data_IF_483782618201
#
_entry.id   IF_483782618201
#
_cell.length_a   1.000
_cell.length_b   1.000
_cell.length_c   1.000
_cell.angle_alpha   90.00
_cell.angle_beta   90.00
_cell.angle_gamma   90.00
#
_symmetry.space_group_name_H-M   'P 1'
#
loop_
_entity.id
_entity.type
_entity.pdbx_description
1 polymer ?
#
# COMPACT_ATOMS: atom_id res chain seq x y z
N UNK A 1 -4.41 -0.54 23.12
CA UNK A 1 -5.22 -0.02 22.54
C UNK A 1 -6.36 -0.71 21.66
N UNK A 2 -7.56 -1.40 21.53
CA UNK A 2 -7.84 -1.97 20.48
C UNK A 2 -9.46 -1.78 20.12
N UNK A 3 -10.22 -1.10 21.08
CA UNK A 3 -12.09 -0.81 21.34
C UNK A 3 -12.44 0.54 21.17
N UNK A 4 -13.44 0.50 19.88
CA UNK A 4 -14.13 1.78 19.30
C UNK A 4 -14.89 2.10 20.99
N UNK A 5 -14.60 3.56 21.33
CA UNK A 5 -15.31 3.68 22.72
C UNK A 5 -16.77 3.75 22.50
N UNK A 6 -17.37 4.16 21.55
CA UNK A 6 -18.72 3.86 21.29
C UNK A 6 -19.02 2.86 21.17
N UNK A 7 -19.16 2.01 20.79
CA UNK A 7 -19.35 0.91 20.25
C UNK A 7 -18.71 -0.68 20.54
N UNK A 8 -18.06 -0.51 21.75
CA UNK A 8 -17.09 -1.09 22.59
C UNK A 8 -16.80 -2.34 21.81
N UNK A 9 -16.70 -2.23 20.44
CA UNK A 9 -15.97 -3.24 19.41
C UNK A 9 -15.06 -3.07 19.35
N UNK A 10 -14.01 -3.78 18.59
CA UNK A 10 -12.29 -3.73 17.74
C UNK A 10 -13.30 -2.77 16.51
N UNK A 11 -12.32 -2.40 16.53
CA UNK A 11 -12.07 -1.16 15.29
C UNK A 11 -12.40 -1.62 13.88
N UNK A 12 -13.45 -1.38 13.11
CA UNK A 12 -13.83 -1.73 11.80
C UNK A 12 -13.46 -1.10 10.87
N UNK A 13 -12.86 -1.41 9.59
CA UNK A 13 -12.30 -0.69 8.31
C UNK A 13 -13.78 0.31 8.24
N UNK A 14 -15.40 0.13 8.38
CA UNK A 14 -16.52 0.93 8.35
C UNK A 14 -16.12 2.37 8.88
N UNK A 15 -15.34 1.86 10.41
CA UNK A 15 -15.20 3.15 11.46
C UNK A 15 -14.44 4.48 10.72
N UNK A 16 -14.33 4.08 9.09
CA UNK A 16 -13.08 5.55 8.60
C UNK A 16 -13.38 5.38 7.38
N UNK A 17 -13.23 6.64 7.08
CA UNK A 17 -13.90 7.61 5.54
C UNK A 17 -12.59 8.49 5.48
N UNK A 18 -12.58 8.32 3.83
CA UNK A 18 -11.39 8.77 3.02
C UNK A 18 -11.54 10.29 3.70
N UNK A 19 -10.83 10.74 3.97
CA UNK A 19 -10.70 12.52 4.19
C UNK A 19 -10.49 13.11 2.58
N UNK A 20 -12.06 14.08 2.91
CA UNK A 20 -11.96 14.74 1.31
C UNK A 20 -11.38 15.97 0.91
N UNK A 21 -11.05 16.49 1.82
CA UNK A 21 -9.83 17.60 1.99
C UNK A 21 -8.46 17.19 2.05
N UNK A 22 -8.15 15.94 2.10
CA UNK A 22 -6.86 15.52 1.81
C UNK A 22 -6.48 15.10 0.75
N UNK A 23 -4.63 15.40 0.63
CA UNK A 23 -4.27 15.84 -0.90
C UNK A 23 -3.35 14.99 -0.56
N UNK A 24 -2.38 14.55 -1.80
CA UNK A 24 -1.76 13.59 -1.51
C UNK A 24 0.08 15.08 -1.50
N UNK A 25 0.95 14.72 -1.40
CA UNK A 25 2.22 15.81 -0.66
C UNK A 25 2.27 16.00 -2.56
N UNK A 26 2.55 16.97 -2.84
CA UNK A 26 2.56 16.58 -4.01
C UNK A 26 4.20 16.66 -4.28
N UNK A 27 4.74 15.77 -4.49
CA UNK A 27 6.16 14.99 -4.82
C UNK A 27 5.66 13.59 -5.61
N UNK A 28 5.80 13.72 -6.81
CA UNK A 28 6.27 13.07 -7.75
C UNK A 28 7.42 13.97 -8.86
N UNK A 29 8.41 12.91 -8.73
CA UNK A 29 9.60 13.33 -10.12
C UNK A 29 8.95 13.35 -10.89
N UNK A 30 8.25 14.08 -12.01
CA UNK A 30 7.28 13.65 -12.81
C UNK A 30 8.36 12.55 -13.86
N UNK A 31 9.80 12.54 -13.80
CA UNK A 31 10.73 11.86 -14.46
C UNK A 31 10.67 10.59 -13.10
N UNK A 32 10.32 9.76 -13.08
CA UNK A 32 10.16 8.79 -12.38
C UNK A 32 10.44 7.39 -13.10
N UNK A 33 9.70 8.03 -14.54
CA UNK A 33 9.71 6.77 -15.82
C UNK A 33 11.29 7.64 -16.98
N UNK A 34 11.83 8.97 -16.68
CA UNK A 34 13.01 8.64 -17.69
C UNK A 34 14.44 8.20 -16.81
N UNK A 35 15.07 7.91 -17.36
CA UNK A 35 16.45 7.91 -16.81
C UNK A 35 17.29 8.80 -17.23
N UNK A 36 18.21 9.31 -16.25
CA UNK A 36 19.06 9.94 -15.79
C UNK A 36 19.54 9.82 -17.10
N UNK A 37 20.15 11.65 -18.05
CA UNK A 37 21.71 10.80 -18.80
C UNK A 37 22.95 9.71 -18.76
N UNK A 38 23.30 9.81 -17.18
CA UNK A 38 24.25 9.21 -16.47
C UNK A 38 23.34 7.33 -16.67
N UNK A 39 22.47 7.39 -16.38
CA UNK A 39 21.95 5.94 -15.93
C UNK A 39 21.44 5.65 -17.50
N UNK A 40 21.19 5.73 -18.44
CA UNK A 40 21.28 5.71 -19.62
C UNK A 40 22.35 5.34 -20.36
N UNK A 41 23.23 6.10 -19.99
CA UNK A 41 24.77 5.63 -20.54
C UNK A 41 25.37 4.13 -20.20
N UNK A 42 25.34 4.00 -18.55
CA UNK A 42 25.89 2.90 -17.97
C UNK A 42 25.08 1.68 -18.59
N UNK A 43 23.55 1.97 -18.48
CA UNK A 43 22.33 0.77 -19.31
C UNK A 43 23.36 0.52 -20.85
N UNK A 44 23.75 1.85 -21.30
CA UNK A 44 23.93 1.05 -22.93
C UNK A 44 25.72 0.57 -22.74
N UNK A 45 26.28 1.11 -22.35
CA UNK A 45 27.55 0.22 -21.80
C UNK A 45 27.43 -1.14 -21.21
N UNK A 46 26.71 -1.08 -20.64
CA UNK A 46 26.20 -2.82 -19.94
C UNK A 46 25.95 -3.39 -21.60
N UNK A 47 24.90 -3.05 -22.24
CA UNK A 47 24.54 -4.12 -23.40
C UNK A 47 26.07 -4.75 -24.43
N UNK A 48 26.40 -2.96 -24.46
CA UNK A 48 28.04 -3.30 -25.43
C UNK A 48 28.80 -4.34 -24.90
N UNK A 49 29.05 -4.11 -23.72
CA UNK A 49 30.15 -5.11 -23.12
C UNK A 49 29.29 -6.79 -22.95
N UNK A 50 28.30 -6.12 -23.04
CA UNK A 50 27.46 -8.27 -22.43
C UNK A 50 27.66 -8.46 -23.80
N UNK A 51 27.96 -8.36 -24.86
CA UNK A 51 28.66 -8.96 -26.33
C UNK A 51 27.11 -9.24 -27.17
N UNK A 52 26.18 -9.32 -26.67
CA UNK A 52 25.04 -9.33 -27.46
C UNK A 52 24.06 -8.22 -27.70
N UNK A 53 23.60 -7.50 -29.14
CA UNK A 53 22.98 -6.20 -29.00
C UNK A 53 21.65 -6.65 -27.95
N UNK A 54 21.27 -5.35 -28.01
CA UNK A 54 20.27 -4.81 -27.69
C UNK A 54 19.14 -4.91 -28.86
N UNK A 55 17.94 -6.16 -28.37
CA UNK A 55 17.01 -6.43 -29.89
C UNK A 55 16.33 -4.71 -28.80
N UNK A 56 15.78 -3.88 -29.98
CA UNK A 56 15.29 -2.98 -29.88
C UNK A 56 13.73 -2.74 -29.79
N UNK A 57 13.04 -4.34 -29.56
CA UNK A 57 11.41 -4.40 -29.72
C UNK A 57 11.48 -5.09 -28.37
N UNK A 58 10.34 -4.93 -27.60
CA UNK A 58 9.23 -5.32 -26.68
C UNK A 58 9.69 -4.48 -25.11
N UNK A 59 8.60 -3.83 -24.78
CA UNK A 59 8.52 -3.73 -23.40
C UNK A 59 8.42 -4.68 -22.69
N UNK A 60 9.22 -5.30 -21.35
CA UNK A 60 9.03 -5.91 -20.79
C UNK A 60 8.71 -5.56 -19.78
N UNK A 61 7.79 -6.24 -18.96
CA UNK A 61 6.55 -5.67 -18.15
C UNK A 61 6.88 -6.54 -16.27
N UNK A 62 8.14 -7.20 -16.70
CA UNK A 62 8.14 -7.91 -15.36
C UNK A 62 9.41 -7.78 -14.88
N UNK A 63 10.35 -6.97 -15.19
CA UNK A 63 11.60 -6.96 -14.50
C UNK A 63 11.51 -6.12 -13.54
N UNK A 64 10.89 -6.09 -12.52
CA UNK A 64 11.07 -4.86 -11.26
C UNK A 64 12.03 -5.76 -10.61
N UNK A 65 13.35 -5.17 -10.43
CA UNK A 65 14.10 -5.74 -9.31
C UNK A 65 13.87 -5.52 -8.21
N UNK A 66 14.26 -6.74 -7.42
CA UNK A 66 14.11 -6.76 -5.76
C UNK A 66 14.93 -5.27 -5.11
N UNK A 67 15.75 -4.55 -5.56
CA UNK A 67 16.06 -3.03 -5.46
C UNK A 67 15.05 -2.11 -5.03
N UNK A 68 14.66 -2.16 -6.42
CA UNK A 68 13.81 -1.07 -6.63
C UNK A 68 12.07 -1.21 -5.93
N UNK A 69 12.26 -2.16 -5.19
CA UNK A 69 10.66 -3.06 -4.50
C UNK A 69 11.21 -1.82 -2.72
N UNK A 70 12.68 -1.61 -2.54
CA UNK A 70 13.11 -1.21 -1.05
C UNK A 70 12.54 0.11 -1.32
N UNK A 71 13.27 0.81 -2.40
CA UNK A 71 13.19 1.85 -2.16
C UNK A 71 11.67 2.87 -2.51
N UNK A 72 10.93 2.30 -2.74
CA UNK A 72 9.50 2.65 -3.11
C UNK A 72 8.41 2.34 -1.22
N UNK A 73 8.72 2.08 -0.75
CA UNK A 73 8.00 0.95 0.47
C UNK A 73 7.63 2.60 1.25
N UNK A 74 8.05 3.73 1.37
CA UNK A 74 7.71 4.59 2.21
C UNK A 74 6.37 5.58 1.57
N UNK A 75 6.20 6.31 0.41
CA UNK A 75 5.58 7.03 -0.07
C UNK A 75 4.38 6.26 -0.85
N UNK A 76 4.91 5.94 -2.03
CA UNK A 76 3.96 4.92 -2.96
C UNK A 76 2.53 4.23 -2.46
N UNK A 77 3.12 3.59 -1.34
CA UNK A 77 2.59 2.30 -0.43
C UNK A 77 1.10 3.02 -0.61
N UNK A 78 1.26 3.98 0.59
CA UNK A 78 0.16 5.15 0.58
C UNK A 78 -1.02 5.65 0.08
N UNK A 79 -0.84 5.87 -1.77
CA UNK A 79 -1.55 6.15 -2.46
C UNK A 79 -2.24 5.21 -3.34
N UNK A 80 -1.62 3.86 -3.36
CA UNK A 80 -1.89 2.69 -3.71
C UNK A 80 -2.68 1.88 -2.74
N UNK A 81 -2.80 2.34 -1.67
CA UNK A 81 -3.75 1.77 -0.46
C UNK A 81 -5.51 1.77 -0.94
N UNK A 82 -5.68 3.08 -1.91
CA UNK A 82 -7.15 2.88 -2.27
C UNK A 82 -7.61 2.22 -3.78
N UNK A 83 -6.53 1.75 -4.14
CA UNK A 83 -6.57 0.82 -5.57
C UNK A 83 -6.52 -0.98 -4.51
N UNK A 84 -5.47 -1.01 -3.37
CA UNK A 84 -5.68 -2.37 -3.21
C UNK A 84 -6.67 -2.61 -2.71
N UNK A 85 -7.19 -1.58 -1.76
CA UNK A 85 -8.17 -2.23 -0.93
C UNK A 85 -9.22 -2.47 -1.44
N UNK A 86 -9.44 -2.48 -3.31
CA UNK A 86 -10.63 -2.90 -3.75
C UNK A 86 -11.02 -3.82 -3.68
N UNK A 87 -10.08 -5.08 -4.10
CA UNK A 87 -10.52 -6.50 -4.19
C UNK A 87 -8.96 -7.37 -4.58
N UNK A 88 -8.78 -7.75 -3.24
CA UNK A 88 -7.93 -8.72 -3.66
C UNK A 88 -8.52 -10.10 -3.66
N UNK A 89 -7.55 -10.87 -4.43
CA UNK A 89 -8.59 -11.88 -4.67
C UNK A 89 -8.87 -13.45 -3.51
N UNK A 90 -9.39 -13.66 -2.88
CA UNK A 90 -9.33 -14.60 -1.96
C UNK A 90 -8.09 -15.65 -1.81
N UNK A 91 -7.83 -16.12 -0.94
CA UNK A 91 -6.34 -16.96 -0.63
C UNK A 91 -6.95 -18.29 -1.34
N UNK A 92 -6.52 -18.63 -2.36
CA UNK A 92 -7.37 -20.12 -3.38
C UNK A 92 -8.09 -19.66 -4.23
N UNK A 93 -8.23 -18.68 -4.57
CA UNK A 93 -8.58 -18.42 -6.19
C UNK A 93 -7.76 -18.73 -7.32
N UNK A 94 -8.49 -19.58 -8.15
CA UNK A 94 -7.26 -20.34 -8.98
C UNK A 94 -7.00 -21.62 -8.94
N UNK A 95 -6.62 -22.05 -7.65
CA UNK A 95 -5.91 -22.98 -7.05
C UNK A 95 -7.06 -24.68 -7.61
N UNK A 96 -6.47 -25.23 -8.16
CA UNK A 96 -7.37 -26.32 -8.58
C UNK A 96 -7.24 -27.76 -7.62
N UNK A 97 -6.85 -27.22 -6.33
CA UNK A 97 -6.98 -28.22 -5.33
C UNK A 97 -6.96 -27.83 -4.10
N UNK A 98 -7.76 -28.21 -3.06
CA UNK A 98 -8.34 -28.13 -1.74
C UNK A 98 -7.30 -27.91 -0.79
N UNK A 99 -7.28 -27.25 -0.32
CA UNK A 99 -6.45 -26.30 1.08
C UNK A 99 -6.05 -27.27 1.74
N UNK A 100 -5.38 -27.70 2.19
CA UNK A 100 -4.92 -28.61 3.76
C UNK A 100 -5.45 -27.74 4.86
N UNK A 101 -5.70 -28.34 5.90
CA UNK A 101 -6.01 -27.52 7.09
C UNK A 101 -5.46 -27.21 7.53
N UNK A 102 -4.13 -27.25 8.02
CA UNK A 102 -3.28 -26.13 8.25
C UNK A 102 -3.08 -24.94 7.60
N UNK A 103 -2.41 -25.17 6.03
CA UNK A 103 -2.67 -24.23 5.34
C UNK A 103 -3.71 -23.17 5.24
N UNK A 104 -5.32 -23.62 5.19
CA UNK A 104 -6.18 -23.08 5.84
C UNK A 104 -6.39 -22.15 6.96
N UNK A 105 -5.49 -22.63 7.70
CA UNK A 105 -5.85 -21.98 9.21
C UNK A 105 -4.06 -20.82 8.75
N UNK A 106 -3.19 -21.30 8.45
CA UNK A 106 -2.25 -19.61 8.63
C UNK A 106 -2.86 -19.05 6.90
N UNK A 107 -3.86 -19.24 6.11
CA UNK A 107 -4.49 -18.23 5.29
C UNK A 107 -4.68 -17.66 5.79
N UNK A 108 -5.87 -17.46 6.79
CA UNK A 108 -7.41 -17.12 7.65
C UNK A 108 -6.13 -16.05 8.76
N UNK A 109 -5.08 -16.33 9.03
CA UNK A 109 -3.86 -15.75 10.12
C UNK A 109 -3.56 -14.41 9.38
N UNK A 110 -3.28 -14.87 8.09
CA UNK A 110 -2.34 -14.22 7.09
C UNK A 110 -3.20 -12.70 6.99
N UNK A 111 -4.75 -13.44 6.40
CA UNK A 111 -6.12 -12.30 5.56
C UNK A 111 -5.74 -11.28 7.15
N UNK A 112 -6.40 -11.68 8.71
CA UNK A 112 -6.83 -11.54 10.05
C UNK A 112 -5.18 -10.08 10.11
N UNK A 113 -3.96 -10.61 9.93
CA UNK A 113 -2.81 -9.67 10.10
C UNK A 113 -2.73 -8.47 9.31
N UNK A 114 -3.03 -8.80 8.06
CA UNK A 114 -3.53 -7.83 6.66
C UNK A 114 -4.59 -6.78 7.30
N UNK A 115 -5.58 -6.97 7.82
CA UNK A 115 -6.84 -6.83 7.76
C UNK A 115 -6.26 -5.39 9.11
N UNK A 116 -5.52 -6.01 10.17
CA UNK A 116 -5.22 -5.57 11.64
C UNK A 116 -4.41 -4.45 10.85
N UNK A 117 -3.32 -4.63 10.40
CA UNK A 117 -2.65 -3.59 9.80
C UNK A 117 -2.80 -2.56 8.70
N UNK A 118 -3.86 -2.70 8.63
CA UNK A 118 -5.26 -1.71 8.13
C UNK A 118 -5.60 -0.67 8.48
N UNK A 119 -6.25 -1.49 9.60
CA UNK A 119 -6.69 -0.56 10.94
C UNK A 119 -6.06 0.31 11.36
N UNK A 120 -4.78 -0.36 11.96
CA UNK A 120 -4.18 0.27 12.54
C UNK A 120 -3.75 1.41 11.36
N UNK A 121 -3.41 1.73 10.40
CA UNK A 121 -3.06 2.74 9.40
C UNK A 121 -4.35 3.65 9.37
N UNK A 122 -5.46 3.18 9.07
CA UNK A 122 -6.30 4.43 9.06
C UNK A 122 -6.63 4.82 10.24
N UNK A 123 -6.38 4.41 11.63
CA UNK A 123 -6.71 4.78 13.11
C UNK A 123 -5.54 5.97 12.76
N UNK A 124 -4.06 5.37 12.87
CA UNK A 124 -2.77 6.39 12.60
C UNK A 124 -3.43 7.48 11.87
N UNK A 125 -3.60 7.40 10.29
CA UNK A 125 -4.14 8.48 9.56
C UNK A 125 -5.34 9.18 10.19
N UNK A 126 -6.44 8.78 10.83
CA UNK A 126 -7.32 9.23 11.54
C UNK A 126 -6.70 10.37 12.55
N UNK A 127 -6.42 9.74 13.51
CA UNK A 127 -5.54 10.86 14.29
C UNK A 127 -4.86 12.39 13.59
N UNK A 128 -4.18 11.90 13.16
CA UNK A 128 -3.08 12.96 12.13
C UNK A 128 -3.98 13.57 11.04
N UNK A 129 -5.41 13.85 11.29
CA UNK A 129 -6.24 14.36 10.49
C UNK A 129 -5.79 14.02 8.91
N UNK A 130 -5.45 12.83 8.35
CA UNK A 130 -4.49 12.62 7.14
C UNK A 130 -5.21 12.29 6.09
N UNK A 131 -5.16 11.40 5.77
CA UNK A 131 -5.44 10.42 4.23
C UNK A 131 -7.33 9.64 4.54
N UNK A 132 -7.69 9.34 5.80
CA UNK A 132 -8.59 8.75 6.65
C UNK A 132 -9.25 9.95 8.08
N UNK A 133 -10.74 10.38 7.78
CA UNK A 133 -11.39 10.67 9.12
C UNK A 133 -11.93 9.82 9.87
N UNK A 134 -12.58 9.72 10.66
CA UNK A 134 -13.59 8.46 11.33
C UNK A 134 -15.06 9.03 11.02
N UNK A 135 -15.72 7.67 10.68
CA UNK A 135 -17.32 8.23 10.08
C UNK A 135 -17.84 8.88 10.60
N UNK A 136 -17.51 8.72 12.48
CA UNK A 136 -18.17 9.53 13.40
C UNK A 136 -17.51 10.68 13.56
N UNK A 137 -18.60 11.87 13.67
CA UNK A 137 -18.10 13.26 13.71
C UNK A 137 -17.84 13.34 15.20
N UNK A 138 -18.33 12.64 16.37
CA UNK A 138 -17.28 12.79 17.97
C UNK A 138 -16.27 12.92 17.87
N UNK A 139 -15.55 12.03 17.06
CA UNK A 139 -13.94 11.42 17.03
C UNK A 139 -13.53 12.82 16.41
N UNK A 140 -13.67 12.76 15.26
CA UNK A 140 -13.26 13.70 14.65
C UNK A 140 -13.28 15.39 15.38
N UNK A 141 -14.18 16.05 15.82
CA UNK A 141 -14.12 17.10 16.99
C UNK A 141 -13.01 16.60 17.99
N UNK A 142 -12.75 15.53 18.94
CA UNK A 142 -12.15 15.03 19.62
C UNK A 142 -10.59 15.38 19.29
N UNK A 143 -10.52 14.83 17.86
CA UNK A 143 -9.35 14.90 17.17
C UNK A 143 -8.71 16.72 17.00
N UNK A 144 -9.72 17.50 16.66
CA UNK A 144 -9.34 18.52 16.34
C UNK A 144 -8.80 19.29 17.21
N UNK A 145 -9.93 19.23 18.68
CA UNK A 145 -9.61 19.61 19.66
C UNK A 145 -7.80 19.05 20.64
N UNK A 146 -7.59 18.54 19.63
CA UNK A 146 -6.50 18.08 20.59
C UNK A 146 -6.21 17.17 21.57
N UNK A 147 -7.68 16.68 22.15
CA UNK A 147 -7.51 16.37 23.14
C UNK A 147 -6.93 14.80 23.34
N UNK A 148 -6.38 14.31 22.20
CA UNK A 148 -5.80 12.54 22.93
C UNK A 148 -4.51 12.56 23.02
N UNK A 149 -3.94 12.53 24.43
CA UNK A 149 -2.85 12.80 24.79
C UNK A 149 -3.23 10.99 24.96
#
# INVERSE_FOLDING_TARGET
MSTNPITEKPWALDDFVPNKNWKPAKRLNTNLGVLSKLQEKRYLDFFKQAGHGAKPTGPRWNDVSEAEAELCEGEEEIVKSQLIDKYLSPPGYMIGDFVSTQEAKENKAMVKRKENERIQRRLASAFKGGEFIFYEDVFNSIVALGRIK
#
